data_IF_508379620905
#
_entry.id   IF_508379620905
#
_cell.length_a   1.000
_cell.length_b   1.000
_cell.length_c   1.000
_cell.angle_alpha   90.00
_cell.angle_beta   90.00
_cell.angle_gamma   90.00
#
_symmetry.space_group_name_H-M   'P 1'
#
loop_
_entity.id
_entity.type
_entity.pdbx_description
1 polymer ?
#
# COMPACT_ATOMS: atom_id res chain seq x y z
N UNK A 1 9.45 35.22 30.32
CA UNK A 1 7.82 34.67 30.53
C UNK A 1 7.66 33.90 28.97
N UNK A 2 6.47 32.79 28.70
CA UNK A 2 6.19 31.77 28.18
C UNK A 2 7.13 31.23 27.41
N UNK A 3 8.21 29.70 27.93
CA UNK A 3 8.25 28.33 27.25
C UNK A 3 8.15 28.51 26.07
N UNK A 4 8.87 28.61 24.83
CA UNK A 4 8.87 28.22 23.44
C UNK A 4 9.36 26.74 23.44
N UNK A 5 8.42 25.49 23.50
CA UNK A 5 8.15 24.73 23.45
C UNK A 5 9.24 23.76 22.67
N UNK A 6 10.86 23.90 22.41
CA UNK A 6 11.39 23.39 21.59
C UNK A 6 11.80 21.69 22.01
N UNK A 7 10.65 20.84 22.16
CA UNK A 7 10.52 19.59 22.55
C UNK A 7 11.34 18.64 21.19
N UNK A 8 12.35 18.73 21.51
CA UNK A 8 13.19 18.11 20.29
C UNK A 8 12.59 16.50 20.68
N UNK A 9 11.67 15.74 19.88
CA UNK A 9 11.45 14.57 20.07
C UNK A 9 12.56 13.61 19.81
N UNK A 10 12.57 12.68 20.55
CA UNK A 10 13.50 11.61 20.88
C UNK A 10 12.68 10.30 18.97
N UNK A 11 13.54 10.32 18.06
CA UNK A 11 13.79 9.54 17.05
C UNK A 11 12.66 8.45 17.79
N UNK A 12 12.97 7.42 18.72
CA UNK A 12 12.02 6.66 19.32
C UNK A 12 10.67 7.23 19.59
N UNK A 13 10.54 7.77 20.11
CA UNK A 13 9.37 8.41 20.39
C UNK A 13 8.22 8.83 19.21
N UNK A 14 8.97 9.55 17.97
CA UNK A 14 8.42 9.57 16.89
C UNK A 14 7.93 8.42 16.17
N UNK A 15 8.70 7.48 16.09
CA UNK A 15 8.85 6.01 15.71
C UNK A 15 7.64 5.42 16.23
N UNK A 16 7.75 5.38 17.83
CA UNK A 16 6.38 4.72 18.69
C UNK A 16 4.86 5.63 18.24
N UNK A 17 5.11 6.87 18.30
CA UNK A 17 3.84 7.52 17.77
C UNK A 17 3.52 7.16 16.02
N UNK A 18 4.77 6.65 15.34
CA UNK A 18 4.06 7.06 14.30
C UNK A 18 3.31 5.26 14.35
N UNK A 19 4.23 4.86 14.20
CA UNK A 19 3.02 2.90 14.62
C UNK A 19 2.04 2.95 15.44
N UNK A 20 1.71 3.55 16.34
CA UNK A 20 0.63 3.35 17.19
C UNK A 20 -0.30 3.99 16.28
N UNK A 21 -0.13 5.61 15.56
CA UNK A 21 -1.18 6.06 14.62
C UNK A 21 -1.68 4.99 13.44
N UNK A 22 -0.35 4.07 12.96
CA UNK A 22 -0.81 3.04 12.00
C UNK A 22 -1.79 2.10 12.48
N UNK A 23 -1.36 1.76 13.85
CA UNK A 23 -1.75 0.15 14.07
C UNK A 23 -3.24 0.76 14.36
N UNK A 24 -4.04 2.22 15.10
CA UNK A 24 -5.16 2.17 15.36
C UNK A 24 -5.96 2.87 13.96
N UNK A 25 -5.44 3.20 13.56
CA UNK A 25 -5.70 3.19 11.39
C UNK A 25 -6.06 1.67 10.97
N UNK A 26 -5.31 1.07 11.27
CA UNK A 26 -5.54 -0.55 11.06
C UNK A 26 -6.62 -1.72 11.88
N UNK A 27 -6.57 -0.52 12.96
CA UNK A 27 -7.55 -1.71 13.56
C UNK A 27 -9.13 -1.02 13.70
N UNK A 28 -8.78 0.22 13.23
CA UNK A 28 -10.53 0.72 12.80
C UNK A 28 -11.21 1.03 11.23
N UNK A 29 -9.97 0.67 10.43
CA UNK A 29 -10.07 0.12 9.02
C UNK A 29 -10.98 -1.58 8.84
N UNK A 30 -10.36 -2.74 9.94
CA UNK A 30 -10.16 -3.92 9.85
C UNK A 30 -12.24 -4.33 9.87
N UNK A 31 -12.83 -3.88 10.60
CA UNK A 31 -13.81 -4.44 10.79
C UNK A 31 -14.72 -3.85 9.88
N UNK A 32 -14.26 -2.46 9.18
CA UNK A 32 -14.93 -1.78 7.72
C UNK A 32 -15.19 -2.40 6.56
N UNK A 33 -13.92 -3.33 6.59
CA UNK A 33 -13.29 -4.02 5.20
C UNK A 33 -13.91 -5.49 5.42
N UNK A 34 -14.30 -5.92 6.66
CA UNK A 34 -14.91 -7.44 7.09
C UNK A 34 -16.48 -6.88 6.56
N UNK A 35 -17.02 -5.94 7.06
CA UNK A 35 -18.66 -5.67 7.35
C UNK A 35 -18.41 -5.25 5.40
N UNK A 36 -17.93 -4.52 4.86
CA UNK A 36 -17.97 -4.37 3.59
C UNK A 36 -17.97 -5.73 2.16
N UNK A 37 -17.06 -6.56 2.71
CA UNK A 37 -16.71 -8.00 1.92
C UNK A 37 -18.08 -8.45 1.89
N UNK A 38 -18.69 -8.51 2.94
CA UNK A 38 -20.09 -9.62 3.59
C UNK A 38 -21.06 -8.76 2.71
N UNK A 39 -21.53 -7.52 2.95
CA UNK A 39 -23.13 -6.99 2.10
C UNK A 39 -23.28 -6.10 1.21
N UNK A 40 -22.01 -5.79 0.51
CA UNK A 40 -21.97 -4.70 -0.25
C UNK A 40 -21.60 -5.70 -1.87
N UNK A 41 -22.50 -4.86 -3.26
CA UNK A 41 -21.70 -5.53 -4.32
C UNK A 41 -21.82 -4.45 -5.20
N UNK A 42 -21.22 -4.84 -6.38
CA UNK A 42 -20.66 -4.17 -7.50
C UNK A 42 -20.15 -2.50 -7.28
N UNK A 43 -18.76 -2.07 -7.09
CA UNK A 43 -18.14 -0.99 -6.48
C UNK A 43 -17.20 -0.27 -7.23
N UNK A 44 -16.51 -1.16 -8.26
CA UNK A 44 -15.44 -0.41 -9.42
C UNK A 44 -15.24 0.73 -9.33
N UNK A 45 -16.36 1.07 -9.84
CA UNK A 45 -16.37 2.68 -9.54
C UNK A 45 -16.37 3.43 -8.81
N UNK A 46 -16.64 3.29 -7.56
CA UNK A 46 -16.73 3.61 -6.21
C UNK A 46 -15.21 3.64 -5.68
N UNK A 47 -14.52 2.48 -5.96
CA UNK A 47 -13.25 2.23 -5.30
C UNK A 47 -12.14 2.96 -6.15
N UNK A 48 -12.58 3.69 -7.69
CA UNK A 48 -11.71 4.48 -8.03
C UNK A 48 -11.91 5.47 -8.06
N UNK A 49 -13.22 6.46 -7.05
CA UNK A 49 -13.14 7.57 -7.19
C UNK A 49 -13.02 7.44 -5.48
N UNK A 50 -13.30 6.47 -4.90
CA UNK A 50 -12.76 6.84 -3.54
C UNK A 50 -10.74 6.79 -3.86
N UNK A 51 -10.40 6.24 -4.53
CA UNK A 51 -8.60 6.50 -4.38
C UNK A 51 -8.16 7.32 -5.14
N UNK A 52 -8.92 8.51 -6.45
CA UNK A 52 -8.67 9.59 -6.99
C UNK A 52 -8.48 10.53 -5.87
N UNK A 53 -9.72 10.73 -5.84
CA UNK A 53 -10.33 11.75 -4.26
C UNK A 53 -9.34 11.66 -3.58
N UNK A 54 -8.94 10.71 -2.42
CA UNK A 54 -7.66 10.89 -1.44
C UNK A 54 -6.49 10.86 -2.09
N UNK A 55 -5.39 10.84 -3.69
CA UNK A 55 -4.48 11.00 -3.79
C UNK A 55 -4.70 12.67 -4.34
N UNK A 56 -6.03 12.98 -4.79
CA UNK A 56 -6.13 14.69 -4.44
C UNK A 56 -6.10 15.23 -3.27
N UNK A 57 -6.66 15.03 -2.76
CA UNK A 57 -6.26 15.37 -0.86
C UNK A 57 -5.33 15.43 -0.32
N UNK A 58 -4.83 14.09 -0.97
CA UNK A 58 -3.16 13.83 0.00
C UNK A 58 -1.87 15.20 -1.05
N UNK A 59 -2.20 15.23 -2.55
CA UNK A 59 -1.66 16.18 -3.33
C UNK A 59 -1.70 17.43 -2.63
N UNK A 60 -3.03 17.95 -2.20
CA UNK A 60 -3.25 19.19 -1.34
C UNK A 60 -2.61 19.71 -0.43
N UNK A 61 -2.55 18.32 0.78
CA UNK A 61 -2.24 18.41 2.08
C UNK A 61 -0.50 19.18 1.91
N UNK A 62 0.26 17.92 0.70
CA UNK A 62 1.18 17.96 0.54
C UNK A 62 2.01 19.46 -0.09
N UNK A 63 0.94 20.23 -0.89
CA UNK A 63 1.25 21.55 -1.49
C UNK A 63 0.92 22.37 -0.67
N UNK A 64 -0.16 22.82 0.38
CA UNK A 64 -0.67 23.64 0.78
C UNK A 64 0.16 23.47 2.65
N UNK A 65 0.91 24.38 2.92
CA UNK A 65 1.29 24.42 4.21
C UNK A 65 0.56 24.49 4.91
N UNK A 66 -0.75 25.83 5.04
CA UNK A 66 -1.64 25.97 6.20
C UNK A 66 -2.87 24.82 5.86
N UNK A 67 -2.74 23.46 5.05
CA UNK A 67 -3.36 22.54 5.60
C UNK A 67 -2.41 21.55 6.19
N UNK A 68 -1.41 21.63 5.97
CA UNK A 68 -0.01 20.33 6.41
C UNK A 68 -0.06 21.04 7.88
N UNK A 69 0.03 22.34 8.42
CA UNK A 69 0.52 22.72 10.04
C UNK A 69 -0.35 23.49 10.32
N UNK A 70 -1.59 24.26 9.88
CA UNK A 70 -3.02 24.66 10.29
C UNK A 70 -3.95 23.43 11.44
N UNK A 71 -3.96 23.88 12.68
CA UNK A 71 -5.15 23.20 13.32
C UNK A 71 -6.13 24.26 13.17
N UNK A 72 -7.86 23.61 12.84
CA UNK A 72 -8.10 22.30 12.70
C UNK A 72 -7.78 21.34 11.88
N UNK A 73 -7.82 21.98 10.04
CA UNK A 73 -7.66 21.56 8.88
C UNK A 73 -6.95 21.08 8.65
N UNK A 74 -5.64 20.50 9.26
CA UNK A 74 -4.99 19.47 9.31
C UNK A 74 -5.59 18.03 9.55
N UNK A 75 -5.96 18.23 10.45
CA UNK A 75 -6.43 17.02 10.81
C UNK A 75 -7.64 16.57 10.60
N UNK A 76 -8.45 17.27 9.54
CA UNK A 76 -9.91 17.63 9.39
C UNK A 76 -9.42 16.77 8.07
N UNK A 77 -8.10 17.31 7.13
CA UNK A 77 -8.12 16.99 6.30
C UNK A 77 -7.30 15.67 5.84
N UNK A 78 -6.76 15.06 6.74
CA UNK A 78 -6.27 13.99 7.05
C UNK A 78 -6.99 12.87 7.27
N UNK A 79 -8.37 12.78 8.33
CA UNK A 79 -9.17 12.30 8.48
C UNK A 79 -9.98 11.87 7.25
N UNK A 80 -10.49 12.91 6.44
CA UNK A 80 -11.32 12.49 5.20
C UNK A 80 -10.40 12.10 4.37
N UNK A 81 -9.25 12.52 4.11
CA UNK A 81 -7.69 11.20 3.26
C UNK A 81 -7.90 10.04 3.35
N UNK A 82 -7.60 9.58 4.98
CA UNK A 82 -8.07 8.35 5.76
C UNK A 82 -9.19 7.36 5.33
N UNK A 83 -10.04 8.12 5.73
CA UNK A 83 -11.77 7.81 5.47
C UNK A 83 -11.93 7.28 3.92
N UNK A 84 -11.56 8.30 3.26
CA UNK A 84 -11.40 7.67 1.61
C UNK A 84 -10.38 7.07 0.97
N UNK A 85 -9.64 6.66 1.77
CA UNK A 85 -8.77 5.74 1.45
C UNK A 85 -9.22 4.14 1.90
N UNK A 86 -9.33 3.97 3.38
CA UNK A 86 -9.99 3.02 3.95
C UNK A 86 -11.15 2.71 3.51
N UNK A 87 -12.55 3.19 2.65
CA UNK A 87 -13.56 2.68 1.64
C UNK A 87 -12.89 2.45 0.76
N UNK A 88 -12.23 3.26 -0.01
CA UNK A 88 -11.34 2.24 -1.49
C UNK A 88 -11.00 1.51 -1.30
N UNK A 89 -9.92 1.05 -0.12
CA UNK A 89 -9.72 -0.61 -0.07
C UNK A 89 -10.60 -1.11 0.75
N UNK A 90 -11.65 -0.66 1.23
CA UNK A 90 -13.07 -1.25 1.52
C UNK A 90 -13.79 -2.28 0.34
N UNK A 91 -13.91 -1.00 -0.62
CA UNK A 91 -14.75 -1.86 -1.61
C UNK A 91 -13.86 -2.41 -2.70
N UNK A 92 -12.53 -2.39 -3.22
CA UNK A 92 -11.60 -3.24 -3.36
C UNK A 92 -11.96 -4.34 -2.86
N UNK A 93 -12.05 -4.88 -1.82
CA UNK A 93 -12.46 -6.02 -1.07
C UNK A 93 -13.93 -6.11 -1.13
N UNK A 94 -14.71 -5.79 -1.70
CA UNK A 94 -15.94 -6.33 -1.85
C UNK A 94 -16.10 -7.54 -2.54
N UNK A 95 -17.18 -8.62 -2.48
CA UNK A 95 -17.72 -9.81 -2.93
C UNK A 95 -16.58 -10.41 -3.30
N UNK A 96 -15.76 -10.84 -2.09
CA UNK A 96 -14.98 -11.55 -2.03
C UNK A 96 -14.70 -12.54 -0.86
N UNK A 97 -14.40 -13.53 -0.60
CA UNK A 97 -14.60 -14.38 0.22
C UNK A 97 -13.65 -13.95 1.77
N UNK A 98 -14.66 -13.98 2.19
CA UNK A 98 -14.07 -13.67 3.96
C UNK A 98 -12.51 -14.65 4.47
N UNK A 99 -12.69 -15.54 4.03
CA UNK A 99 -11.37 -15.84 4.51
C UNK A 99 -10.10 -15.69 3.38
N UNK A 100 -10.15 -15.46 2.35
CA UNK A 100 -9.35 -14.91 1.55
C UNK A 100 -9.15 -13.57 1.75
N UNK A 101 -9.80 -12.53 2.43
CA UNK A 101 -9.77 -11.71 2.56
C UNK A 101 -8.74 -11.49 3.49
N UNK A 102 -8.92 -12.06 4.97
CA UNK A 102 -8.27 -12.41 6.07
C UNK A 102 -7.06 -12.83 5.76
N UNK A 103 -6.70 -13.76 5.06
CA UNK A 103 -5.65 -14.30 4.27
C UNK A 103 -5.05 -12.79 4.25
N UNK A 104 -5.23 -12.23 2.95
CA UNK A 104 -4.34 -10.96 1.90
C UNK A 104 -4.30 -10.23 3.34
N UNK A 105 -5.48 -9.77 4.18
CA UNK A 105 -5.14 -8.57 4.95
C UNK A 105 -3.59 -9.21 5.90
N UNK A 106 -3.83 -10.09 6.13
CA UNK A 106 -2.47 -10.52 6.97
C UNK A 106 -1.48 -10.48 6.64
N UNK A 107 -0.95 -11.15 5.35
CA UNK A 107 -0.24 -11.23 4.31
C UNK A 107 0.47 -9.76 4.03
N UNK A 108 -0.54 -8.78 3.79
CA UNK A 108 -0.57 -7.53 3.65
C UNK A 108 0.18 -6.67 4.64
N UNK A 109 0.12 -7.22 5.69
CA UNK A 109 0.76 -6.75 7.27
C UNK A 109 1.99 -7.22 7.54
N UNK A 110 1.86 -9.11 7.06
CA UNK A 110 3.32 -9.60 7.37
C UNK A 110 4.63 -9.25 6.33
N UNK A 111 3.89 -8.41 5.19
CA UNK A 111 5.10 -7.64 4.28
C UNK A 111 5.47 -6.73 4.82
N UNK A 112 4.69 -5.82 5.17
CA UNK A 112 4.76 -4.55 5.63
C UNK A 112 5.82 -4.17 6.86
N UNK A 113 5.53 -5.47 7.80
CA UNK A 113 6.27 -5.90 9.26
C UNK A 113 7.72 -5.81 8.27
N UNK A 114 7.82 -7.19 7.52
CA UNK A 114 9.24 -7.25 7.07
C UNK A 114 10.09 -6.13 6.33
N UNK A 115 8.89 -5.30 5.31
CA UNK A 115 9.67 -4.37 4.78
C UNK A 115 10.24 -3.10 6.08
N UNK A 116 9.28 -3.06 7.30
CA UNK A 116 10.01 -1.71 7.78
C UNK A 116 10.83 -2.24 9.26
N UNK A 117 11.02 -4.03 9.10
CA UNK A 117 12.64 -4.55 10.01
C UNK A 117 13.67 -4.54 9.29
N UNK A 118 13.50 -4.65 7.38
CA UNK A 118 14.29 -4.53 6.41
C UNK A 118 14.98 -2.68 6.70
N UNK A 119 14.29 -2.20 7.05
CA UNK A 119 14.22 -0.81 6.53
C UNK A 119 15.78 -0.52 7.90
N UNK A 120 14.66 -0.93 9.26
CA UNK A 120 15.36 -0.47 10.22
C UNK A 120 17.31 -1.35 10.45
N UNK A 121 17.35 -2.44 9.99
CA UNK A 121 18.43 -3.12 9.43
C UNK A 121 19.03 -2.23 8.64
N UNK A 122 18.63 -1.57 7.65
CA UNK A 122 19.41 -0.84 6.93
C UNK A 122 19.49 0.02 7.11
N UNK A 123 19.00 0.82 8.26
CA UNK A 123 19.87 1.94 9.25
C UNK A 123 20.66 1.61 10.03
N UNK A 124 20.61 0.50 10.88
CA UNK A 124 21.83 -0.01 11.65
C UNK A 124 22.91 -0.37 11.11
N UNK A 125 22.98 -0.63 10.10
CA UNK A 125 24.16 -1.00 8.70
C UNK A 125 24.43 0.10 8.72
N UNK A 126 24.04 1.16 8.20
CA UNK A 126 24.23 2.55 7.85
C UNK A 126 24.98 2.41 5.84
N UNK A 127 24.49 1.19 5.72
CA UNK A 127 24.77 0.60 3.93
C UNK A 127 23.35 0.51 3.31
N UNK A 128 23.06 1.75 2.96
CA UNK A 128 21.75 1.89 1.78
C UNK A 128 22.18 3.29 1.02
N UNK A 129 21.41 3.11 -0.41
CA UNK A 129 21.91 3.82 -1.32
C UNK A 129 20.88 5.42 -1.06
N UNK A 130 21.24 6.01 -2.10
CA UNK A 130 20.92 7.12 -1.89
C UNK A 130 18.88 7.52 -1.84
N UNK A 131 18.33 7.39 -0.77
CA UNK A 131 17.11 6.90 -0.29
C UNK A 131 15.83 8.01 -1.89
N UNK A 132 16.34 9.47 -1.66
CA UNK A 132 15.70 9.99 -2.88
C UNK A 132 15.56 9.12 -4.39
N UNK A 133 16.99 8.49 -5.20
CA UNK A 133 17.54 7.90 -5.78
C UNK A 133 16.50 6.97 -5.80
N UNK A 134 16.51 6.13 -4.58
CA UNK A 134 15.65 4.49 -4.80
C UNK A 134 14.52 4.76 -4.71
N UNK A 135 13.72 6.03 -4.39
CA UNK A 135 12.71 6.07 -4.38
C UNK A 135 11.87 6.14 -5.93
N UNK A 136 12.79 7.12 -7.18
CA UNK A 136 12.45 7.54 -8.22
C UNK A 136 12.25 5.84 -8.73
N UNK A 137 13.81 5.13 -8.41
CA UNK A 137 13.59 3.84 -9.27
C UNK A 137 12.31 3.18 -8.62
N UNK A 138 11.82 2.81 -7.52
CA UNK A 138 10.67 2.27 -7.10
C UNK A 138 9.35 3.23 -8.15
N UNK A 139 9.13 4.05 -8.45
CA UNK A 139 8.54 5.09 -8.99
C UNK A 139 8.25 4.57 -10.74
N UNK A 140 9.48 4.28 -11.19
CA UNK A 140 9.48 3.93 -12.17
C UNK A 140 9.28 2.46 -12.10
N UNK A 141 9.50 1.49 -11.32
CA UNK A 141 8.81 -0.17 -11.25
C UNK A 141 7.69 -0.17 -11.28
N UNK A 142 6.87 1.03 -10.88
CA UNK A 142 5.23 1.18 -11.07
C UNK A 142 4.90 1.35 -12.37
N UNK A 143 5.66 2.19 -13.09
CA UNK A 143 5.33 2.28 -14.30
C UNK A 143 5.68 1.13 -15.58
N UNK A 144 6.88 0.62 -14.99
CA UNK A 144 7.29 -0.74 -15.93
C UNK A 144 5.95 -2.01 -15.33
N UNK A 145 5.44 -1.85 -14.48
CA UNK A 145 4.47 -2.75 -14.01
C UNK A 145 3.39 -2.47 -14.99
N UNK A 146 2.88 -1.39 -14.74
CA UNK A 146 2.37 -0.71 -15.82
C UNK A 146 2.22 -1.16 -17.40
N UNK A 147 3.14 -0.96 -17.92
CA UNK A 147 3.75 -0.77 -19.31
C UNK A 147 3.59 -2.66 -19.75
N UNK A 148 3.61 -3.42 -18.34
CA UNK A 148 3.80 -4.78 -18.30
C UNK A 148 1.92 -5.51 -18.85
N UNK A 149 1.44 -4.47 -17.79
CA UNK A 149 0.11 -4.90 -17.92
C UNK A 149 -0.56 -4.57 -19.43
N UNK A 150 -0.50 -3.66 -19.79
CA UNK A 150 -0.93 -3.03 -20.86
C UNK A 150 -0.34 -3.95 -22.16
N UNK A 151 0.85 -4.45 -22.36
CA UNK A 151 1.02 -5.19 -23.30
C UNK A 151 0.70 -6.57 -22.80
N UNK A 152 0.44 -7.41 -21.57
CA UNK A 152 -1.01 -8.57 -21.78
C UNK A 152 -1.93 -8.17 -22.64
N UNK A 153 -2.18 -7.04 -22.55
CA UNK A 153 -3.36 -6.75 -22.74
C UNK A 153 -3.30 -7.08 -24.13
N UNK A 154 -2.82 -6.87 -25.03
CA UNK A 154 -2.10 -7.02 -26.36
C UNK A 154 -2.02 -8.37 -26.92
N UNK A 155 -0.73 -8.74 -26.27
CA UNK A 155 -0.30 -10.09 -26.28
C UNK A 155 -0.87 -11.01 -26.06
N UNK A 156 -1.34 -11.19 -24.66
CA UNK A 156 -2.16 -12.08 -23.73
C UNK A 156 -1.46 -13.44 -23.67
N UNK A 157 -0.32 -13.62 -22.93
CA UNK A 157 0.15 -14.36 -22.36
C UNK A 157 0.36 -14.41 -21.02
N UNK A 158 -0.06 -15.23 -20.60
CA UNK A 158 -0.41 -15.23 -19.14
C UNK A 158 0.72 -15.28 -18.02
N UNK A 159 1.97 -15.48 -18.40
CA UNK A 159 3.34 -15.00 -17.59
C UNK A 159 3.40 -13.76 -17.10
N UNK A 160 2.98 -12.94 -18.07
CA UNK A 160 3.53 -11.53 -17.97
C UNK A 160 2.50 -10.74 -16.54
N UNK A 161 1.56 -11.66 -16.52
CA UNK A 161 0.72 -10.91 -15.46
C UNK A 161 1.37 -11.18 -13.91
N UNK A 162 2.37 -12.49 -13.86
CA UNK A 162 2.61 -12.93 -12.65
C UNK A 162 4.37 -11.90 -12.40
N UNK A 163 4.80 -11.30 -13.75
CA UNK A 163 5.65 -10.72 -13.47
C UNK A 163 5.31 -9.10 -13.47
N UNK A 164 4.16 -8.72 -14.14
CA UNK A 164 3.63 -7.59 -13.65
C UNK A 164 3.48 -7.00 -11.73
N UNK A 165 2.82 -8.27 -11.33
CA UNK A 165 3.00 -7.94 -10.04
C UNK A 165 3.77 -8.23 -9.08
N UNK A 166 4.37 -9.31 -9.64
CA UNK A 166 6.16 -8.75 -8.93
C UNK A 166 7.12 -7.89 -8.97
N UNK A 167 7.02 -7.16 -10.15
CA UNK A 167 7.10 -5.71 -10.26
C UNK A 167 6.33 -4.38 -9.41
N UNK A 168 5.36 -4.91 -9.35
CA UNK A 168 4.38 -3.95 -8.66
C UNK A 168 4.92 -3.94 -7.66
N UNK A 169 4.59 -5.16 -6.78
CA UNK A 169 4.98 -5.65 -5.04
C UNK A 169 6.70 -5.20 -5.10
N UNK A 170 7.10 -5.66 -5.08
CA UNK A 170 9.00 -4.91 -5.35
C UNK A 170 8.94 -3.30 -5.46
N UNK A 171 8.41 -2.48 -6.55
CA UNK A 171 8.53 -1.19 -6.21
C UNK A 171 7.70 -0.57 -4.95
N UNK A 172 6.50 -1.49 -4.68
CA UNK A 172 5.81 -0.67 -3.46
C UNK A 172 7.12 -1.08 -2.36
N UNK A 173 7.82 -2.05 -2.21
CA UNK A 173 8.93 -2.68 -1.28
C UNK A 173 10.14 -0.85 -0.89
N UNK A 174 10.65 -1.15 -2.27
CA UNK A 174 11.42 0.18 -2.33
C UNK A 174 11.04 1.38 -2.31
N UNK A 175 10.00 1.79 -2.30
CA UNK A 175 9.52 2.92 -2.61
C UNK A 175 9.34 3.61 -0.74
N UNK A 176 8.73 2.20 0.13
CA UNK A 176 8.43 1.94 1.44
C UNK A 176 9.70 2.32 2.01
N UNK A 177 10.61 1.43 1.57
CA UNK A 177 12.36 0.99 2.42
C UNK A 177 12.57 3.04 2.24
N UNK A 178 12.54 3.93 0.94
CA UNK A 178 12.77 4.93 0.54
C UNK A 178 12.26 5.92 1.64
N UNK A 179 11.13 5.94 1.73
CA UNK A 179 9.96 6.68 2.75
C UNK A 179 10.66 6.93 3.91
N UNK A 180 11.52 5.94 4.30
CA UNK A 180 11.15 5.82 5.87
C UNK A 180 12.92 6.13 6.33
N UNK A 181 13.65 5.71 5.06
CA UNK A 181 14.90 6.14 5.13
C UNK A 181 15.28 8.07 4.80
N UNK A 182 13.94 8.27 3.69
CA UNK A 182 13.93 9.55 4.06
C UNK A 182 13.96 10.25 5.09
N UNK A 183 12.43 9.80 6.06
CA UNK A 183 12.02 10.15 7.20
C UNK A 183 13.31 10.00 8.52
N UNK A 184 13.69 8.83 8.16
CA UNK A 184 14.92 8.96 9.08
C UNK A 184 16.37 9.92 8.96
N UNK A 185 16.34 10.32 7.64
CA UNK A 185 17.58 11.33 7.37
C UNK A 185 17.17 12.72 7.96
N UNK A 186 15.64 13.21 7.59
CA UNK A 186 15.51 14.19 7.60
C UNK A 186 14.88 14.54 9.18
N UNK A 187 15.11 13.51 10.36
CA UNK A 187 14.32 13.78 11.58
C UNK A 187 14.47 15.07 12.25
N UNK A 188 16.06 15.73 12.15
CA UNK A 188 15.79 17.06 12.96
C UNK A 188 14.61 17.80 12.27
N UNK A 189 13.97 17.53 11.48
CA UNK A 189 13.12 18.68 10.65
C UNK A 189 12.26 18.74 10.76
N UNK A 190 11.62 16.79 11.18
CA UNK A 190 10.26 16.62 11.50
C UNK A 190 9.90 17.40 12.85
N UNK A 191 8.47 17.24 12.81
CA UNK A 191 7.69 18.05 13.66
C UNK A 191 6.65 16.56 13.91
N UNK A 192 6.01 16.53 15.47
CA UNK A 192 5.04 15.65 16.11
C UNK A 192 3.89 15.66 15.32
N UNK A 193 2.92 16.42 14.12
CA UNK A 193 2.18 16.58 13.31
C UNK A 193 2.58 15.90 12.00
N UNK A 194 4.34 15.58 12.15
CA UNK A 194 4.73 14.94 10.60
C UNK A 194 4.40 13.57 11.26
N UNK A 195 4.67 13.22 12.42
CA UNK A 195 4.02 11.10 12.54
C UNK A 195 2.90 11.16 12.20
N UNK A 196 1.71 11.71 11.88
CA UNK A 196 0.54 11.52 11.48
C UNK A 196 0.58 11.28 10.25
N UNK A 197 1.45 12.14 9.07
CA UNK A 197 1.08 12.31 8.31
C UNK A 197 1.83 11.11 7.75
N UNK A 198 3.34 10.56 8.12
CA UNK A 198 4.32 9.18 7.63
C UNK A 198 3.23 7.69 7.85
N UNK A 199 2.26 8.03 9.12
CA UNK A 199 1.75 7.28 9.43
C UNK A 199 0.55 6.88 8.56
N UNK A 200 -0.15 8.25 7.75
CA UNK A 200 -0.97 7.66 6.56
C UNK A 200 -0.29 7.16 5.39
N UNK A 201 1.25 7.72 5.67
CA UNK A 201 2.06 6.89 3.77
C UNK A 201 2.22 5.68 4.13
N UNK A 202 2.73 5.40 5.30
CA UNK A 202 2.75 3.77 5.66
C UNK A 202 1.68 2.76 5.75
N UNK A 203 0.64 3.57 5.69
CA UNK A 203 -0.94 2.91 5.74
C UNK A 203 -0.95 2.93 3.90
N UNK A 204 -1.06 3.87 3.15
CA UNK A 204 -1.09 3.79 1.99
C UNK A 204 -0.47 2.38 1.23
N UNK A 205 1.03 3.05 1.31
CA UNK A 205 2.06 1.52 1.46
C UNK A 205 1.26 -0.03 1.54
N UNK A 206 0.63 -0.43 2.99
CA UNK A 206 -0.17 -0.89 2.88
C UNK A 206 -0.92 -1.46 2.62
N UNK A 207 -2.18 -0.55 2.22
CA UNK A 207 -3.21 -0.69 0.76
C UNK A 207 -2.57 -1.05 -0.52
N UNK A 208 -1.32 -0.65 -0.62
CA UNK A 208 -1.01 -1.17 -1.84
C UNK A 208 -0.40 -2.84 -1.93
N UNK A 209 -0.08 -3.03 -0.49
CA UNK A 209 0.03 -4.84 -0.44
C UNK A 209 -0.63 -5.20 -0.64
N UNK A 210 -2.43 -4.76 0.18
CA UNK A 210 -3.65 -5.38 0.22
C UNK A 210 -4.01 -5.34 -1.41
N UNK A 211 -3.60 -4.79 -2.41
CA UNK A 211 -4.29 -4.53 -3.56
C UNK A 211 -3.18 -5.55 -4.11
N UNK A 212 -1.95 -5.48 -4.23
CA UNK A 212 -1.10 -6.47 -4.52
C UNK A 212 -1.54 -7.67 -4.59
N UNK A 213 -1.54 -7.91 -3.03
CA UNK A 213 -2.35 -9.30 -2.77
C UNK A 213 -3.68 -10.17 -3.31
N UNK A 214 -4.19 -9.26 -3.54
CA UNK A 214 -6.14 -9.47 -3.80
C UNK A 214 -5.39 -10.15 -5.52
N UNK A 215 -4.90 -9.13 -6.32
CA UNK A 215 -4.41 -9.32 -7.63
C UNK A 215 -3.77 -10.65 -7.70
N UNK A 216 -2.63 -10.58 -6.50
CA UNK A 216 -1.81 -12.18 -7.03
C UNK A 216 -3.19 -13.31 -6.58
N UNK A 217 -4.13 -13.15 -5.82
CA UNK A 217 -4.60 -14.36 -5.89
C UNK A 217 -5.71 -14.53 -7.01
N UNK A 218 -6.00 -13.32 -7.75
CA UNK A 218 -7.08 -13.53 -9.12
C UNK A 218 -6.02 -14.16 -10.06
N UNK A 219 -5.22 -13.72 -9.96
CA UNK A 219 -4.11 -14.49 -11.55
C UNK A 219 -3.36 -16.37 -10.53
N UNK A 220 -3.20 -16.25 -9.69
CA UNK A 220 -2.93 -17.62 -9.48
C UNK A 220 -3.89 -18.55 -9.60
N UNK A 221 -5.35 -17.68 -9.19
CA UNK A 221 -6.39 -19.01 -9.31
C UNK A 221 -6.94 -18.78 -10.85
N UNK A 222 -6.24 -17.86 -11.75
CA UNK A 222 -7.20 -18.37 -13.14
C UNK A 222 -5.64 -18.99 -14.22
N UNK A 223 -4.90 -19.21 -13.36
CA UNK A 223 -3.62 -19.77 -14.00
C UNK A 223 -3.83 -21.05 -13.88
N UNK A 224 -4.21 -21.25 -12.45
CA UNK A 224 -4.42 -22.79 -11.75
C UNK A 224 -5.50 -23.19 -12.72
N UNK A 225 -6.33 -22.81 -13.14
CA UNK A 225 -7.67 -23.32 -13.46
C UNK A 225 -6.97 -23.18 -15.33
N UNK A 226 -6.59 -23.01 -15.94
CA UNK A 226 -6.14 -22.65 -17.23
C UNK A 226 -5.02 -24.03 -17.56
N UNK A 227 -4.26 -24.28 -16.64
CA UNK A 227 -3.49 -25.32 -16.18
C UNK A 227 -3.95 -26.42 -16.21
N UNK A 228 -5.12 -26.66 -15.36
CA UNK A 228 -6.15 -28.12 -14.88
C UNK A 228 -6.86 -28.38 -16.72
N UNK A 229 -7.42 -27.45 -17.19
CA UNK A 229 -8.11 -27.71 -18.36
C UNK A 229 -7.40 -27.86 -19.39
N UNK A 230 -6.00 -27.79 -19.81
CA UNK A 230 -5.29 -27.56 -20.49
C UNK A 230 -4.59 -28.87 -20.82
N UNK A 231 -4.28 -29.43 -19.45
CA UNK A 231 -3.61 -30.55 -19.15
C UNK A 231 -4.75 -32.10 -18.78
N UNK A 232 -6.20 -31.68 -18.89
CA UNK A 232 -7.02 -32.47 -19.05
C UNK A 232 -7.43 -33.05 -20.47
N UNK A 233 -7.49 -31.52 -21.35
CA UNK A 233 -7.65 -31.94 -23.04
C UNK A 233 -6.76 -32.48 -23.65
N UNK A 234 -5.35 -32.52 -23.17
CA UNK A 234 -4.23 -33.42 -23.76
C UNK A 234 -4.08 -34.62 -22.91
N UNK A 235 -5.08 -35.25 -22.19
CA UNK A 235 -5.08 -36.61 -21.91
C UNK A 235 -6.38 -37.08 -22.47
N UNK A 236 -7.43 -36.06 -23.25
CA UNK A 236 -8.12 -37.03 -23.84
C UNK A 236 -7.90 -37.32 -25.32
N UNK A 237 -7.20 -36.54 -25.71
CA UNK A 237 -6.63 -36.47 -27.29
C UNK A 237 -5.93 -37.78 -26.76
N UNK A 238 -4.95 -38.48 -26.47
CA UNK A 238 -4.08 -39.60 -26.00
C UNK A 238 -4.68 -40.79 -26.43
N UNK A 239 -6.34 -40.78 -25.51
CA UNK A 239 -6.62 -42.14 -25.66
C UNK A 239 -7.67 -42.31 -26.91
N UNK A 240 -7.78 -41.59 -27.47
CA UNK A 240 -8.67 -41.43 -28.75
C UNK A 240 -8.71 -42.32 -30.28
N UNK A 241 -7.18 -42.59 -30.24
CA UNK A 241 -6.28 -43.08 -31.15
C UNK A 241 -6.35 -44.90 -31.00
#
# INVERSE_FOLDING_TARGET
MADESGITTSVTRFVGCTLLILAICLLVATPQWMVMCLFAKDAMAYTLTCFFLSFVVLAFIHMIETLKYSRPWNYIAIAVCYELLTLGGASFLMEWNLICTIIVLAAGLLLLVIVLLASGLLIWSGFYANPFKMAVVGVMGFVLAFCIEVMDVLMHWFFWQDVAIGVFIASVIVITISHVLITYNNFELLVRDDALLVAIVLYIAYLLFLVGGRISVFYVTENAYHFATTTTESIEEDYSD
#
